data_IF_842042176279
#
_entry.id   IF_842042176279
#
_cell.length_a   1.000
_cell.length_b   1.000
_cell.length_c   1.000
_cell.angle_alpha   90.00
_cell.angle_beta   90.00
_cell.angle_gamma   90.00
#
_symmetry.space_group_name_H-M   'P 1'
#
loop_
_entity.id
_entity.type
_entity.pdbx_description
1 polymer ?
#
# COMPACT_ATOMS: atom_id res chain seq x y z
N UNK A 1 -6.81 1.33 -3.83
CA UNK A 1 -6.37 2.16 -4.88
C UNK A 1 -7.30 1.14 -5.74
N UNK A 2 -7.83 1.56 -7.01
CA UNK A 2 -8.29 0.84 -8.03
C UNK A 2 -7.44 -0.41 -8.72
N UNK A 3 -8.11 -1.86 -8.40
CA UNK A 3 -7.29 -2.58 -9.40
C UNK A 3 -5.98 -3.15 -7.87
N UNK A 4 -5.58 -2.94 -6.92
CA UNK A 4 -5.11 -3.14 -5.59
C UNK A 4 -6.01 -4.45 -4.90
N UNK A 5 -4.50 -4.97 -4.99
CA UNK A 5 -4.82 -6.48 -4.54
C UNK A 5 -4.75 -6.85 -2.54
N UNK A 6 -5.35 -7.35 -1.66
CA UNK A 6 -4.62 -6.95 -0.32
C UNK A 6 -4.18 -8.67 -0.67
N UNK A 7 -2.52 -8.06 -0.03
CA UNK A 7 -2.03 -9.52 -0.20
C UNK A 7 -1.53 -9.24 1.49
N UNK A 8 -1.34 -10.09 2.89
CA UNK A 8 -0.86 -9.98 4.17
C UNK A 8 0.28 -10.05 3.76
N UNK A 9 1.23 -9.36 4.96
CA UNK A 9 2.40 -9.81 4.92
C UNK A 9 2.74 -11.43 4.94
N UNK A 10 2.16 -12.09 5.99
CA UNK A 10 2.13 -13.60 6.21
C UNK A 10 2.27 -14.25 5.32
N UNK A 11 1.27 -14.12 4.03
CA UNK A 11 1.12 -14.81 3.05
C UNK A 11 2.35 -14.38 2.08
N UNK A 12 2.87 -12.99 1.81
CA UNK A 12 4.07 -13.27 1.06
C UNK A 12 5.11 -14.10 0.95
N UNK A 13 4.90 -15.53 0.21
CA UNK A 13 5.76 -16.78 0.77
C UNK A 13 6.28 -17.09 -0.97
N UNK A 14 7.38 -17.68 -0.92
CA UNK A 14 7.38 -18.28 -2.22
C UNK A 14 6.44 -19.36 -3.51
N UNK A 15 5.36 -19.86 -2.07
CA UNK A 15 4.40 -20.80 -2.62
C UNK A 15 2.69 -19.85 -2.86
N UNK A 16 2.60 -18.85 -2.36
CA UNK A 16 1.28 -17.72 -2.38
C UNK A 16 1.70 -16.96 -4.05
N UNK A 17 3.38 -16.59 -3.99
CA UNK A 17 3.35 -16.30 -5.63
C UNK A 17 3.84 -17.21 -6.32
N UNK A 18 3.70 -18.20 -6.29
CA UNK A 18 3.94 -18.97 -7.31
C UNK A 18 2.92 -18.53 -8.96
N UNK A 19 2.01 -18.40 -8.36
CA UNK A 19 0.75 -17.83 -9.43
C UNK A 19 1.31 -16.79 -10.52
N UNK A 20 2.38 -15.50 -9.57
CA UNK A 20 2.91 -14.68 -10.49
C UNK A 20 4.08 -14.96 -11.05
N UNK A 21 4.26 -14.46 -12.42
CA UNK A 21 5.26 -14.92 -13.46
C UNK A 21 6.39 -13.94 -12.69
N UNK A 22 8.04 -14.24 -12.62
CA UNK A 22 8.93 -13.51 -12.44
C UNK A 22 9.08 -11.99 -12.77
N UNK A 23 8.45 -12.05 -14.31
CA UNK A 23 8.65 -10.48 -14.75
C UNK A 23 7.63 -9.46 -14.02
N UNK A 24 6.48 -10.16 -13.37
CA UNK A 24 5.55 -9.25 -12.46
C UNK A 24 6.37 -8.16 -11.58
N UNK A 25 5.67 -6.89 -12.21
CA UNK A 25 6.62 -5.60 -11.42
C UNK A 25 5.38 -5.98 -10.07
N UNK A 26 5.65 -5.77 -8.82
CA UNK A 26 4.76 -5.44 -7.79
C UNK A 26 4.87 -4.20 -7.51
N UNK A 27 3.79 -3.63 -7.49
CA UNK A 27 3.99 -1.88 -6.55
C UNK A 27 3.22 -1.93 -5.18
N UNK A 28 3.71 -1.83 -4.32
CA UNK A 28 3.40 -2.02 -2.76
C UNK A 28 3.53 -0.61 -2.14
N UNK A 29 2.26 -0.35 -1.07
CA UNK A 29 1.77 0.90 -0.51
C UNK A 29 1.42 0.48 0.77
N UNK A 30 1.46 1.39 1.30
CA UNK A 30 0.78 1.20 3.06
C UNK A 30 0.17 2.68 3.26
N UNK A 31 -0.44 2.90 4.80
CA UNK A 31 -1.01 3.90 4.74
C UNK A 31 -0.45 5.41 4.56
N UNK A 32 0.96 5.29 4.84
CA UNK A 32 1.81 6.72 4.24
C UNK A 32 2.80 6.71 5.03
N UNK A 33 3.70 8.10 5.20
CA UNK A 33 5.13 7.93 4.98
C UNK A 33 5.50 7.58 6.94
N UNK A 34 4.88 7.19 7.54
CA UNK A 34 4.88 6.94 8.95
C UNK A 34 4.90 5.27 9.11
N UNK A 35 4.73 4.82 7.94
CA UNK A 35 4.28 3.14 8.01
C UNK A 35 5.52 2.18 6.91
N UNK A 36 5.97 1.32 7.88
CA UNK A 36 6.81 0.50 7.32
C UNK A 36 7.18 -0.89 7.13
N UNK A 37 5.28 -1.15 6.95
CA UNK A 37 4.69 -2.34 5.73
C UNK A 37 5.17 -1.78 4.30
N UNK A 38 4.95 -1.16 4.04
CA UNK A 38 5.13 -0.83 2.30
C UNK A 38 7.03 -1.30 2.23
N UNK A 39 7.77 -1.00 2.62
CA UNK A 39 9.22 -1.50 2.51
C UNK A 39 9.65 -2.50 3.08
N UNK A 40 9.23 -3.50 4.57
CA UNK A 40 8.65 -4.76 5.02
C UNK A 40 8.31 -5.73 3.56
N UNK A 41 7.08 -5.22 3.04
CA UNK A 41 6.84 -6.18 2.04
C UNK A 41 7.66 -6.00 0.63
N UNK A 42 8.35 -4.77 0.45
CA UNK A 42 9.38 -4.74 -0.43
C UNK A 42 10.55 -5.57 -0.48
N UNK A 43 10.89 -5.67 0.73
CA UNK A 43 11.93 -6.18 0.83
C UNK A 43 12.13 -8.02 0.61
N UNK A 44 10.96 -8.70 1.21
CA UNK A 44 10.58 -9.48 0.77
C UNK A 44 9.85 -10.39 -0.46
N UNK A 45 9.80 -9.15 -1.22
CA UNK A 45 9.39 -9.49 -2.72
C UNK A 45 10.68 -9.61 -3.37
N UNK A 46 11.66 -8.22 -3.15
CA UNK A 46 13.09 -8.65 -3.74
C UNK A 46 13.93 -9.74 -3.15
N UNK A 47 13.67 -10.25 -2.06
CA UNK A 47 14.29 -11.55 -1.88
C UNK A 47 13.74 -12.74 -2.51
N UNK A 48 12.45 -12.61 -2.82
CA UNK A 48 11.72 -13.95 -3.37
C UNK A 48 12.16 -13.96 -4.81
N UNK A 49 13.20 -12.59 -5.77
CA UNK A 49 13.13 -12.31 -6.71
C UNK A 49 11.94 -11.73 -7.49
N UNK A 50 11.52 -11.28 -6.74
CA UNK A 50 10.17 -10.61 -7.88
C UNK A 50 10.62 -8.90 -8.24
N UNK A 51 10.62 -8.34 -9.12
CA UNK A 51 10.82 -6.88 -9.57
C UNK A 51 9.61 -6.06 -8.43
N UNK A 52 10.09 -5.08 -7.97
CA UNK A 52 8.89 -3.80 -6.84
C UNK A 52 9.48 -2.90 -6.89
N UNK A 53 8.58 -2.11 -6.95
CA UNK A 53 8.69 -0.47 -6.65
C UNK A 53 7.59 -0.12 -5.39
N UNK A 54 8.34 0.52 -4.54
CA UNK A 54 6.61 1.10 -3.54
C UNK A 54 6.72 2.63 -3.95
N UNK A 55 5.63 2.26 -3.73
CA UNK A 55 4.53 3.64 -3.95
C UNK A 55 4.86 4.55 -2.50
N UNK A 56 5.39 5.55 -2.90
CA UNK A 56 6.04 6.85 -1.74
C UNK A 56 4.66 7.74 -1.56
N UNK A 57 4.46 8.10 -0.23
CA UNK A 57 3.35 8.42 0.19
C UNK A 57 2.14 7.89 0.99
N UNK A 58 1.76 6.67 0.37
CA UNK A 58 0.83 5.31 0.65
C UNK A 58 -0.73 6.11 -0.01
N UNK A 59 -1.79 5.06 0.84
CA UNK A 59 -2.75 5.89 0.99
C UNK A 59 -3.01 7.64 1.13
N UNK A 60 -2.40 8.02 2.31
CA UNK A 60 -2.43 9.66 2.15
C UNK A 60 -1.90 10.04 1.04
N UNK A 61 -0.65 10.07 0.68
CA UNK A 61 -0.18 11.10 -0.29
C UNK A 61 -1.22 10.96 -1.86
N UNK A 62 -1.67 9.37 -1.84
CA UNK A 62 -2.46 8.98 -2.81
C UNK A 62 -4.41 9.89 -2.93
N UNK A 63 -4.38 10.46 -1.79
CA UNK A 63 -5.37 10.69 -1.39
C UNK A 63 -5.45 12.58 -1.45
N UNK A 64 -4.25 13.08 -1.18
CA UNK A 64 -3.78 13.90 -1.39
C UNK A 64 -3.79 14.55 -2.64
N UNK A 65 -3.19 14.13 -3.27
CA UNK A 65 -3.16 14.02 -4.80
C UNK A 65 -4.39 14.27 -5.55
N UNK A 66 -5.42 14.04 -5.08
CA UNK A 66 -6.90 14.13 -5.37
C UNK A 66 -7.26 12.69 -5.66
N UNK A 67 -6.41 11.95 -5.72
CA UNK A 67 -7.35 10.27 -6.19
C UNK A 67 -8.03 9.54 -5.35
N UNK A 68 -9.09 8.67 -6.56
CA UNK A 68 -10.11 8.44 -5.67
C UNK A 68 -9.56 7.13 -5.32
N UNK A 69 -9.98 6.46 -4.06
CA UNK A 69 -10.13 4.84 -3.93
C UNK A 69 -11.44 4.37 -4.17
N UNK A 70 -11.27 3.25 -4.52
CA UNK A 70 -12.50 1.76 -4.82
C UNK A 70 -12.64 1.18 -3.71
N UNK A 71 -14.17 1.03 -2.95
CA UNK A 71 -14.74 0.42 -1.44
C UNK A 71 -14.92 1.29 -0.90
N UNK A 72 -15.61 0.95 -0.05
CA UNK A 72 -16.30 1.86 1.35
C UNK A 72 -14.77 2.04 1.79
N UNK A 73 -14.40 4.00 1.88
CA UNK A 73 -13.34 3.99 3.02
C UNK A 73 -13.93 5.29 3.15
N UNK A 74 -14.78 4.94 4.78
CA UNK A 74 -15.51 6.90 5.39
C UNK A 74 -14.46 7.14 5.91
N UNK A 75 -14.00 8.59 5.54
CA UNK A 75 -13.33 9.44 5.96
C UNK A 75 -14.36 9.80 6.71
N UNK A 76 -13.38 9.57 8.30
CA UNK A 76 -14.06 10.55 9.93
C UNK A 76 -13.80 11.40 9.01
N UNK A 77 -14.83 12.34 8.98
CA UNK A 77 -14.96 14.09 8.47
C UNK A 77 -13.87 14.30 9.75
N UNK A 78 -12.82 14.95 9.41
CA UNK A 78 -12.41 15.60 10.45
C UNK A 78 -13.16 16.88 10.62
N UNK A 79 -13.15 17.04 12.01
CA UNK A 79 -14.44 17.75 12.69
C UNK A 79 -13.04 18.43 13.64
N UNK A 80 -12.94 19.77 12.70
CA UNK A 80 -12.39 20.80 12.96
C UNK A 80 -12.44 21.18 14.47
N UNK A 81 -11.74 21.10 15.50
CA UNK A 81 -11.67 21.38 16.70
C UNK A 81 -11.18 23.04 16.71
N UNK A 82 -12.54 23.61 16.99
CA UNK A 82 -12.22 25.16 17.16
C UNK A 82 -11.43 25.39 18.41
N UNK A 83 -10.21 25.61 18.33
CA UNK A 83 -9.20 26.05 19.54
C UNK A 83 -10.49 27.87 19.57
N UNK A 84 -11.18 28.06 20.30
CA UNK A 84 -11.29 28.96 20.65
C UNK A 84 -10.30 29.64 21.95
N UNK A 85 -9.81 30.94 22.08
CA UNK A 85 -9.02 31.72 23.05
C UNK A 85 -8.98 31.14 24.54
#
# INVERSE_FOLDING_TARGET
>A
MPGAINIPSRSLTAQALAAYPKTTLFVVYCAGPHCNGANKAAVRLATLGYPVKEMIGGVMGWLDEGFRLTGLVERVADTAVSCDC
#
